data_IF_428491272169
#
_entry.id   IF_428491272169
#
_cell.length_a   1.000
_cell.length_b   1.000
_cell.length_c   1.000
_cell.angle_alpha   90.00
_cell.angle_beta   90.00
_cell.angle_gamma   90.00
#
_symmetry.space_group_name_H-M   'P 1'
#
loop_
_entity.id
_entity.type
_entity.pdbx_description
1 polymer ?
#
# COMPACT_ATOMS: atom_id res chain seq x y z
N UNK A 1 -1.51 1.87 -19.33
CA UNK A 1 -2.45 1.45 -18.14
C UNK A 1 -2.79 2.49 -17.86
N UNK A 2 -4.69 2.87 -16.99
CA UNK A 2 -5.08 3.84 -16.98
C UNK A 2 -4.07 4.39 -15.25
N UNK A 3 -3.43 6.17 -15.20
CA UNK A 3 -2.95 6.58 -14.43
C UNK A 3 -3.53 5.95 -13.08
N UNK A 4 -4.62 6.30 -12.78
CA UNK A 4 -5.29 5.46 -11.19
C UNK A 4 -5.22 4.15 -11.05
N UNK A 5 -5.52 3.35 -12.28
CA UNK A 5 -5.33 2.26 -11.79
C UNK A 5 -3.85 1.86 -11.20
N UNK A 6 -3.05 2.05 -12.27
CA UNK A 6 -1.10 2.23 -11.49
C UNK A 6 -1.29 2.37 -10.15
N UNK A 7 -1.56 3.85 -9.95
CA UNK A 7 -1.53 3.75 -8.27
C UNK A 7 -2.26 2.68 -7.49
N UNK A 8 -3.60 2.50 -7.77
CA UNK A 8 -4.14 1.38 -6.84
C UNK A 8 -3.36 0.24 -6.86
N UNK A 9 -2.63 -0.37 -7.62
CA UNK A 9 -1.74 -1.54 -7.77
C UNK A 9 -0.43 -1.24 -6.98
N UNK A 10 0.27 0.09 -7.20
CA UNK A 10 1.03 0.24 -6.15
C UNK A 10 1.24 0.48 -5.02
N UNK A 11 -0.04 1.11 -4.64
CA UNK A 11 -0.56 1.15 -2.80
C UNK A 11 -0.76 -0.21 -2.29
N UNK A 12 -1.83 -1.36 -3.39
CA UNK A 12 -1.93 -2.71 -2.87
C UNK A 12 -0.49 -3.02 -2.26
N UNK A 13 0.43 -3.42 -3.51
CA UNK A 13 1.60 -3.70 -4.12
C UNK A 13 2.45 -3.92 -2.93
N UNK A 14 3.16 -2.26 -2.90
CA UNK A 14 4.43 -1.83 -2.55
C UNK A 14 3.84 -1.70 -0.76
N UNK A 15 2.80 -0.98 -0.56
CA UNK A 15 2.34 -0.08 0.66
C UNK A 15 1.87 -1.28 1.60
N UNK A 16 1.40 -2.62 0.50
CA UNK A 16 0.55 -3.30 1.45
C UNK A 16 -1.00 -3.55 2.24
N UNK A 17 -1.13 -1.92 1.02
CA UNK A 17 -3.11 -0.70 1.63
C UNK A 17 -3.83 -2.31 1.58
N UNK A 18 -4.86 -2.26 2.56
CA UNK A 18 -6.41 -2.97 2.34
C UNK A 18 -6.75 -2.12 1.41
N UNK A 19 -7.89 -2.38 0.18
CA UNK A 19 -8.91 -1.90 -0.64
C UNK A 19 -9.76 -0.52 0.01
N UNK A 20 -9.83 -0.63 1.29
CA UNK A 20 -10.67 0.43 2.11
C UNK A 20 -9.68 1.13 2.76
N UNK A 21 -8.14 1.27 2.56
CA UNK A 21 -7.46 2.21 2.72
C UNK A 21 -6.88 2.78 1.43
N UNK A 22 -6.78 1.87 0.61
CA UNK A 22 -6.57 2.56 -0.73
C UNK A 22 -7.35 3.25 -1.48
N UNK A 23 -9.00 3.33 -1.34
CA UNK A 23 -10.16 4.28 -1.86
C UNK A 23 -9.63 5.98 -0.95
N UNK A 24 -9.64 5.36 0.41
CA UNK A 24 -9.43 6.37 0.87
C UNK A 24 -8.20 7.50 0.81
N UNK A 25 -7.16 7.24 0.51
CA UNK A 25 -5.64 8.19 0.31
C UNK A 25 -6.06 9.56 -0.16
N UNK A 26 -5.76 10.51 0.54
CA UNK A 26 -5.88 11.75 0.06
C UNK A 26 -4.33 12.57 -0.02
N UNK A 27 -4.12 13.52 -0.69
CA UNK A 27 -2.67 14.05 -0.62
C UNK A 27 -2.28 15.02 0.56
N UNK A 28 -3.40 15.47 1.23
CA UNK A 28 -2.81 15.73 2.41
C UNK A 28 -2.48 14.67 4.02
N UNK A 29 -2.62 13.35 3.26
CA UNK A 29 -2.21 12.22 4.06
C UNK A 29 -0.88 11.87 3.95
N UNK A 30 -0.29 12.45 2.52
CA UNK A 30 1.01 12.13 2.26
C UNK A 30 2.01 13.24 2.30
N UNK A 31 3.09 13.07 3.66
CA UNK A 31 4.16 13.77 3.48
C UNK A 31 5.39 13.65 2.83
N UNK A 32 5.79 14.42 1.18
CA UNK A 32 6.64 14.16 0.87
C UNK A 32 8.03 14.27 1.66
N UNK A 33 8.17 14.64 2.36
CA UNK A 33 9.66 15.92 3.09
C UNK A 33 10.05 14.77 4.09
N UNK A 34 8.63 14.19 4.57
CA UNK A 34 9.31 13.02 5.44
C UNK A 34 8.83 11.52 4.75
N UNK A 35 8.90 10.70 3.49
CA UNK A 35 8.43 10.17 2.97
C UNK A 35 7.53 9.23 3.57
N UNK A 36 6.05 9.66 4.00
CA UNK A 36 5.50 8.46 4.81
C UNK A 36 3.60 8.86 4.02
N UNK A 37 3.38 7.89 4.43
CA UNK A 37 1.64 8.25 4.47
C UNK A 37 1.28 7.85 5.47
N UNK A 38 0.11 9.05 5.94
CA UNK A 38 -1.02 8.58 7.09
C UNK A 38 -2.35 7.90 5.83
N UNK A 39 -2.54 6.49 7.34
CA UNK A 39 -4.07 6.00 6.72
C UNK A 39 -4.83 6.15 8.42
N UNK A 40 -5.89 6.06 8.37
CA UNK A 40 -6.80 5.85 9.63
C UNK A 40 -7.18 4.68 9.82
N UNK A 41 -7.11 3.64 10.32
CA UNK A 41 -7.59 2.15 10.30
C UNK A 41 -8.73 2.05 11.11
N UNK A 42 -8.62 0.82 11.94
CA UNK A 42 -10.19 0.54 12.52
C UNK A 42 -9.59 0.95 13.76
N UNK A 43 -11.26 1.59 14.23
CA UNK A 43 -11.48 2.43 15.85
C UNK A 43 -11.08 3.81 15.64
N UNK A 44 -10.73 4.38 14.19
CA UNK A 44 -9.79 6.01 14.18
C UNK A 44 -8.39 6.31 14.41
N UNK A 45 -7.91 5.16 14.78
CA UNK A 45 -6.64 5.31 14.92
C UNK A 45 -6.06 5.38 14.02
N UNK A 46 -4.90 6.68 14.02
CA UNK A 46 -3.95 6.83 12.70
C UNK A 46 -2.78 6.89 12.75
N UNK A 47 -2.31 5.85 11.97
CA UNK A 47 -0.97 5.21 11.59
C UNK A 47 -0.54 5.82 10.54
N UNK A 48 0.98 5.66 10.64
CA UNK A 48 1.89 6.30 9.61
C UNK A 48 2.61 5.30 9.12
N UNK A 49 3.05 5.66 7.51
CA UNK A 49 3.78 4.12 6.68
C UNK A 49 4.50 5.00 5.91
N UNK A 50 5.62 4.37 5.70
CA UNK A 50 7.07 4.90 5.14
C UNK A 50 6.82 4.75 3.56
N UNK A 51 7.00 5.24 2.68
CA UNK A 51 6.74 5.44 1.80
C UNK A 51 8.02 4.20 0.72
N UNK A 52 7.01 3.33 0.03
CA UNK A 52 7.97 3.05 -0.61
C UNK A 52 8.42 3.98 -2.37
N UNK A 53 9.75 3.98 -2.38
CA UNK A 53 10.26 4.83 -3.84
C UNK A 53 9.55 5.11 -4.69
N UNK A 54 9.00 3.82 -5.55
CA UNK A 54 8.50 3.99 -6.49
C UNK A 54 6.98 4.28 -6.43
N UNK A 55 6.06 4.43 -4.70
CA UNK A 55 4.87 5.32 -4.37
C UNK A 55 5.44 6.76 -4.44
N UNK A 56 6.63 7.03 -3.62
CA UNK A 56 6.87 8.09 -3.64
C UNK A 56 6.89 9.01 -5.13
N UNK A 57 7.46 8.56 -6.13
CA UNK A 57 7.48 8.93 -7.70
C UNK A 57 6.32 8.94 -7.88
N UNK A 58 5.43 7.94 -7.99
CA UNK A 58 4.02 8.31 -8.17
C UNK A 58 3.06 9.29 -7.70
N UNK A 59 3.27 9.63 -5.83
CA UNK A 59 3.00 10.56 -5.38
C UNK A 59 2.95 11.62 -5.85
N UNK A 60 4.18 12.30 -6.40
CA UNK A 60 4.87 13.19 -7.44
C UNK A 60 3.78 13.84 -8.24
N UNK A 61 3.15 12.85 -8.51
CA UNK A 61 2.18 12.89 -9.63
C UNK A 61 0.51 13.06 -9.29
N UNK A 62 0.38 12.94 -7.96
CA UNK A 62 -0.74 12.75 -6.94
C UNK A 62 -1.34 14.36 -7.09
N UNK A 63 -2.92 14.91 -7.11
CA UNK A 63 -3.10 16.11 -5.86
C UNK A 63 -3.00 16.06 -4.88
N UNK A 64 -2.04 17.18 -4.13
CA UNK A 64 -1.33 17.43 -2.85
C UNK A 64 -2.57 17.94 -1.94
N UNK A 65 -3.86 17.62 -2.64
CA UNK A 65 -5.38 17.87 -1.88
C UNK A 65 -6.40 17.15 -2.49
N UNK A 66 -7.04 16.81 -1.51
CA UNK A 66 -8.39 15.67 -1.66
C UNK A 66 -7.80 14.86 -1.89
N UNK A 67 -9.06 13.71 -2.51
CA UNK A 67 -8.95 12.20 -2.65
C UNK A 67 -8.37 12.40 -4.21
N UNK A 68 -7.12 11.01 -4.06
CA UNK A 68 -6.42 10.77 -5.15
C UNK A 68 -7.48 9.89 -5.97
N UNK A 69 -8.13 9.01 -5.03
CA UNK A 69 -9.46 8.04 -5.98
C UNK A 69 -10.83 9.00 -6.12
N UNK A 70 -11.27 9.96 -6.53
CA UNK A 70 -12.45 10.41 -6.29
C UNK A 70 -13.53 9.63 -6.90
N UNK A 71 -14.72 9.48 -6.52
CA UNK A 71 -15.83 8.48 -7.17
C UNK A 71 -16.31 8.98 -8.07
N UNK A 72 -15.98 10.19 -8.55
CA UNK A 72 -16.62 10.76 -9.79
C UNK A 72 -16.04 12.02 -10.10
N UNK A 73 -16.12 12.95 -11.40
CA UNK A 73 -15.51 14.17 -11.54
C UNK A 73 -16.60 14.94 -11.18
N UNK A 74 -17.97 15.02 -10.88
CA UNK A 74 -19.03 15.73 -10.33
C UNK A 74 -19.17 15.91 -9.02
N UNK A 75 -18.85 14.60 -8.19
CA UNK A 75 -19.02 14.78 -6.69
C UNK A 75 -16.93 14.59 -6.40
N UNK A 76 -16.21 15.34 -6.14
CA UNK A 76 -14.99 15.51 -5.61
C UNK A 76 -14.74 15.07 -4.40
N UNK A 77 -16.10 15.44 -3.52
CA UNK A 77 -16.31 15.13 -1.94
C UNK A 77 -15.38 13.86 -1.28
N UNK A 78 -15.98 12.82 -2.40
CA UNK A 78 -16.09 11.49 -1.99
C UNK A 78 -15.29 10.83 -2.59
N UNK A 79 -14.84 9.49 -2.10
CA UNK A 79 -13.58 8.61 -2.48
C UNK A 79 -14.36 7.37 -3.24
N UNK A 80 -13.73 6.88 -4.15
CA UNK A 80 -14.13 5.70 -4.73
C UNK A 80 -14.34 4.38 -4.15
N UNK A 81 -15.72 3.61 -4.28
CA UNK A 81 -16.27 2.10 -3.47
C UNK A 81 -15.17 1.45 -3.18
N UNK A 82 -14.57 0.50 -1.91
CA UNK A 82 -13.87 -0.48 -2.02
C UNK A 82 -13.82 -1.63 -3.03
N UNK A 83 -15.56 -1.56 -3.69
CA UNK A 83 -15.59 -2.75 -4.05
C UNK A 83 -14.99 -2.50 -6.02
N UNK A 84 -15.19 -1.14 -6.10
CA UNK A 84 -14.28 -0.73 -7.18
C UNK A 84 -13.15 -0.96 -7.93
N UNK A 85 -12.59 -0.73 -6.43
CA UNK A 85 -11.09 -0.22 -6.28
C UNK A 85 -10.30 -1.94 -6.49
N UNK A 86 -11.01 -3.49 -6.13
CA UNK A 86 -11.12 -4.31 -6.29
C UNK A 86 -11.32 -4.76 -7.80
N UNK A 87 -12.48 -4.34 -7.80
CA UNK A 87 -12.55 -4.74 -9.64
C UNK A 87 -11.73 -4.36 -10.26
N UNK A 88 -11.04 -2.74 -10.15
CA UNK A 88 -10.38 -2.16 -10.99
C UNK A 88 -8.77 -3.03 -10.78
N UNK A 89 -8.31 -3.33 -9.70
CA UNK A 89 -7.25 -4.17 -9.76
C UNK A 89 -7.21 -5.85 -10.52
N UNK A 90 -8.64 -6.58 -9.80
CA UNK A 90 -8.68 -7.82 -11.00
C UNK A 90 -8.67 -7.56 -12.07
N UNK A 91 -9.33 -6.71 -12.54
CA UNK A 91 -9.35 -6.74 -14.42
C UNK A 91 -8.10 -6.23 -14.44
N UNK A 92 -7.29 -5.09 -13.76
CA UNK A 92 -6.04 -5.09 -14.40
C UNK A 92 -5.15 -6.75 -14.01
N UNK A 93 -4.93 -7.43 -13.18
CA UNK A 93 -4.33 -8.76 -12.97
C UNK A 93 -4.71 -9.29 -14.12
N UNK A 94 -6.32 -9.82 -14.06
CA UNK A 94 -6.53 -10.39 -15.18
C UNK A 94 -6.29 -10.57 -16.50
N UNK A 95 -6.01 -9.09 -17.20
CA UNK A 95 -5.16 -8.80 -18.51
C UNK A 95 -4.09 -8.94 -18.45
N UNK A 96 -3.42 -8.79 -17.32
CA UNK A 96 -1.76 -8.96 -17.32
C UNK A 96 -1.55 -11.20 -17.28
N UNK A 97 -2.28 -11.72 -17.24
CA UNK A 97 -2.39 -12.95 -17.32
C UNK A 97 -2.57 -13.78 -15.83
N UNK A 98 -2.39 -12.72 -14.66
CA UNK A 98 -2.61 -13.32 -13.63
C UNK A 98 -3.72 -13.29 -12.57
N UNK A 99 -3.77 -14.44 -12.17
CA UNK A 99 -4.89 -14.94 -11.08
C UNK A 99 -4.90 -14.10 -9.91
N UNK A 100 -5.90 -13.41 -9.49
CA UNK A 100 -5.77 -12.47 -8.17
C UNK A 100 -6.68 -11.64 -7.93
N UNK A 101 -6.54 -10.68 -6.86
CA UNK A 101 -6.93 -9.67 -6.42
C UNK A 101 -6.63 -8.72 -5.63
N UNK A 102 -6.88 -7.61 -5.42
CA UNK A 102 -6.62 -6.82 -4.33
C UNK A 102 -5.98 -7.34 -3.36
N UNK A 103 -6.67 -8.83 -2.86
CA UNK A 103 -5.89 -9.69 -1.18
C UNK A 103 -4.59 -10.08 -1.82
N UNK A 104 -4.76 -10.53 -2.88
CA UNK A 104 -3.18 -11.32 -3.49
C UNK A 104 -2.00 -10.18 -3.55
N UNK A 105 -2.17 -8.77 -4.10
CA UNK A 105 -1.21 -8.31 -4.24
C UNK A 105 -0.94 -8.08 -2.60
N UNK A 106 -1.34 -8.31 -1.69
CA UNK A 106 -1.34 -7.74 -0.68
C UNK A 106 -0.68 -9.25 0.40
N UNK A 107 -1.39 -10.24 0.24
CA UNK A 107 -0.38 -11.58 0.58
C UNK A 107 1.02 -11.40 -0.42
N UNK A 108 1.29 -11.27 -1.45
CA UNK A 108 2.35 -10.85 -2.05
C UNK A 108 3.47 -10.11 -1.14
N UNK A 109 3.17 -8.85 -0.89
CA UNK A 109 3.56 -8.06 -0.03
C UNK A 109 4.08 -8.71 1.67
N UNK A 110 3.32 -9.01 1.96
CA UNK A 110 3.56 -9.95 3.16
C UNK A 110 4.35 -11.26 3.05
N UNK A 111 4.47 -12.14 2.34
CA UNK A 111 5.35 -13.39 2.26
C UNK A 111 6.36 -12.55 1.64
N UNK A 112 6.61 -11.36 0.40
CA UNK A 112 8.15 -11.14 0.19
C UNK A 112 8.99 -10.04 1.04
N UNK A 113 8.02 -9.41 2.24
CA UNK A 113 8.79 -8.64 3.31
C UNK A 113 9.70 -10.19 4.47
N UNK A 114 8.74 -11.07 4.49
CA UNK A 114 9.34 -12.05 4.91
C UNK A 114 10.30 -12.90 4.47
N UNK A 115 10.36 -13.24 3.08
CA UNK A 115 11.40 -13.75 2.08
C UNK A 115 12.69 -12.56 2.23
N UNK A 116 12.24 -11.89 2.17
CA UNK A 116 13.58 -10.35 2.47
C UNK A 116 14.12 -10.10 3.78
N UNK A 117 13.54 -11.26 4.78
CA UNK A 117 14.60 -11.32 5.74
C UNK A 117 13.93 -10.24 7.15
N UNK A 118 12.39 -9.39 6.66
CA UNK A 118 11.89 -8.79 7.48
C UNK A 118 11.20 -9.37 8.80
N UNK A 119 11.32 -9.44 10.49
CA UNK A 119 10.41 -9.64 11.18
C UNK A 119 8.86 -9.91 11.51
N UNK A 120 8.49 -10.77 11.78
CA UNK A 120 7.38 -10.42 12.01
C UNK A 120 6.15 -9.95 12.36
N UNK A 121 7.23 -8.61 13.46
CA UNK A 121 6.15 -7.72 13.76
C UNK A 121 6.58 -6.62 12.94
N UNK A 122 7.17 -6.53 12.31
CA UNK A 122 7.41 -5.15 11.36
C UNK A 122 6.71 -5.30 9.80
N UNK A 123 6.35 -6.61 9.89
CA UNK A 123 5.32 -6.89 8.71
C UNK A 123 4.24 -6.72 8.90
N UNK A 124 3.88 -6.85 10.29
CA UNK A 124 2.37 -7.11 11.03
C UNK A 124 2.13 -5.39 11.13
N UNK A 125 3.28 -4.51 11.76
CA UNK A 125 2.77 -3.37 11.69
C UNK A 125 2.65 -2.63 10.25
N UNK A 126 3.65 -2.58 9.33
CA UNK A 126 3.23 -2.34 7.79
C UNK A 126 2.11 -2.39 7.15
N UNK A 127 1.54 -4.03 7.36
CA UNK A 127 -0.23 -3.89 6.84
C UNK A 127 -0.62 -3.85 7.85
N UNK A 128 -0.48 -3.22 8.91
CA UNK A 128 -1.78 -2.14 9.90
C UNK A 128 -2.50 -3.84 10.25
N UNK A 129 -2.11 -4.66 10.95
CA UNK A 129 -3.37 -5.73 11.66
C UNK A 129 -3.24 -5.19 12.87
N UNK A 130 -3.99 -5.03 12.91
CA UNK A 130 -4.72 -4.77 14.49
C UNK A 130 -4.69 -5.58 15.20
N UNK A 131 -4.73 -6.63 15.31
CA UNK A 131 -5.20 -7.92 15.88
C UNK A 131 -3.72 -8.88 15.88
N UNK A 132 -2.56 -8.31 16.45
CA UNK A 132 -1.85 -9.00 17.20
C UNK A 132 -2.78 -9.34 18.71
N UNK A 133 -2.99 -10.09 19.51
CA UNK A 133 -3.64 -10.53 20.58
C UNK A 133 -3.02 -9.25 21.49
N UNK A 134 -4.45 -9.15 22.15
CA UNK A 134 -3.96 -7.70 23.39
C UNK A 134 -2.82 -7.94 24.77
N UNK A 135 -1.95 -9.23 24.38
CA UNK A 135 -1.29 -9.44 25.14
C UNK A 135 0.15 -9.42 24.94
N UNK A 136 0.59 -8.94 23.80
CA UNK A 136 2.01 -8.77 23.25
C UNK A 136 2.52 -7.28 23.61
N UNK A 137 3.43 -7.25 24.35
CA UNK A 137 4.06 -5.82 24.94
C UNK A 137 4.36 -5.17 23.34
N UNK A 138 3.86 -4.37 23.10
CA UNK A 138 4.51 -3.73 21.68
C UNK A 138 5.93 -2.77 22.51
N UNK A 139 6.65 -3.70 21.79
CA UNK A 139 7.53 -3.18 21.47
C UNK A 139 7.74 -1.95 20.34
N UNK A 140 7.98 -0.49 20.28
CA UNK A 140 7.97 0.46 19.05
C UNK A 140 8.88 0.05 18.07
N UNK A 141 8.58 -0.68 17.08
CA UNK A 141 9.48 -1.12 16.46
C UNK A 141 9.74 0.32 15.20
N UNK A 142 11.56 0.25 15.37
CA UNK A 142 12.69 1.78 15.04
C UNK A 142 11.59 1.66 13.33
N UNK A 143 11.06 3.22 13.25
CA UNK A 143 11.15 3.69 12.26
C UNK A 143 11.94 3.46 10.91
N UNK A 144 13.07 3.30 10.94
CA UNK A 144 14.53 2.76 10.89
C UNK A 144 13.82 1.57 9.89
N UNK A 145 13.56 0.49 10.61
CA UNK A 145 13.66 -0.91 10.74
C UNK A 145 12.27 -1.27 9.61
N UNK A 146 11.37 -0.02 9.38
CA UNK A 146 9.92 0.08 8.59
C UNK A 146 10.38 0.44 7.33
N UNK A 147 11.16 0.96 7.12
CA UNK A 147 11.83 2.27 6.06
C UNK A 147 12.92 0.86 4.90
N UNK A 148 13.54 0.32 5.87
CA UNK A 148 14.43 -0.55 5.41
C UNK A 148 13.81 -1.84 4.92
N UNK A 149 12.73 -2.35 5.36
CA UNK A 149 11.67 -3.33 5.05
C UNK A 149 11.02 -3.12 3.75
N UNK A 150 10.26 -1.72 3.80
CA UNK A 150 9.76 -1.56 2.28
C UNK A 150 10.15 -1.19 1.76
N UNK A 151 11.74 -0.51 1.67
CA UNK A 151 12.45 -0.86 0.75
C UNK A 151 12.68 -2.28 -0.12
N UNK A 152 13.11 -3.65 0.54
CA UNK A 152 13.16 -4.29 -0.01
C UNK A 152 12.30 -4.86 -0.86
N UNK A 153 10.60 -4.14 -0.73
CA UNK A 153 9.86 -4.63 -2.13
C UNK A 153 10.43 -4.64 -3.73
N UNK A 154 10.85 -5.26 -4.17
CA UNK A 154 11.15 -4.96 -5.34
C UNK A 154 10.35 -5.95 -6.16
N UNK A 155 9.66 -5.39 -7.00
CA UNK A 155 8.50 -6.05 -8.30
C UNK A 155 9.50 -6.08 -9.36
N UNK A 156 10.39 -6.34 -9.72
CA UNK A 156 11.35 -6.59 -10.55
C UNK A 156 12.07 -7.84 -10.19
N UNK A 157 12.47 -8.20 -8.97
CA UNK A 157 13.30 -9.34 -8.66
C UNK A 157 13.29 -10.61 -9.21
N UNK A 158 12.21 -11.43 -9.65
CA UNK A 158 12.23 -12.40 -10.73
C UNK A 158 12.51 -12.03 -11.97
N UNK A 159 12.38 -11.31 -12.50
CA UNK A 159 12.97 -11.09 -14.25
C UNK A 159 14.66 -11.07 -13.75
N UNK A 160 15.06 -10.53 -12.85
CA UNK A 160 16.37 -10.80 -12.29
C UNK A 160 17.16 -11.78 -12.53
N UNK A 161 16.08 -13.10 -11.88
CA UNK A 161 16.59 -14.26 -11.79
C UNK A 161 16.45 -15.08 -12.98
N UNK A 162 15.77 -15.01 -13.94
CA UNK A 162 15.80 -15.47 -15.03
C UNK A 162 16.97 -15.41 -15.90
N UNK A 163 17.85 -14.09 -15.54
CA UNK A 163 18.95 -13.88 -16.76
C UNK A 163 20.54 -13.67 -16.06
N UNK A 164 20.51 -14.79 -15.39
CA UNK A 164 21.96 -15.34 -14.31
C UNK A 164 21.48 -17.12 -14.78
#
# INVERSE_FOLDING_TARGET
>A
MHHKTRGMILLGALQGFRVGMICKVRGEDVDLSVPNIRSTGKRKKQRTYPLHPLVYEFALTMPERGWWFPANSKLPGEHVLPGSVTDVISRAMRRAGVAGTAHSLRHWTGTTLLDEGADLLTVKELLGHASVSSTQIYTKIPDRRRIEAVHTLDPFRYAKRDSA
#
